data_IF_009169705096
#
_entry.id   IF_009169705096
#
_cell.length_a   1.000
_cell.length_b   1.000
_cell.length_c   1.000
_cell.angle_alpha   90.00
_cell.angle_beta   90.00
_cell.angle_gamma   90.00
#
_symmetry.space_group_name_H-M   'P 1'
#
loop_
_entity.id
_entity.type
_entity.pdbx_description
1 polymer ?
#
# COMPACT_ATOMS: atom_id res chain seq x y z
N UNK A 1 9.84 11.29 25.41
CA UNK A 1 10.16 12.47 24.28
C UNK A 1 10.76 11.30 23.47
N UNK A 2 9.92 10.97 22.18
CA UNK A 2 10.39 9.52 21.01
C UNK A 2 11.40 9.68 20.30
N UNK A 3 12.54 9.04 20.60
CA UNK A 3 13.41 9.29 19.80
C UNK A 3 13.41 8.83 18.09
N UNK A 4 12.95 8.54 17.98
CA UNK A 4 12.43 7.37 16.99
C UNK A 4 11.67 8.27 15.47
N UNK A 5 12.55 10.25 15.84
CA UNK A 5 12.81 10.03 14.43
C UNK A 5 13.88 9.80 13.46
N UNK A 6 13.56 8.93 12.53
CA UNK A 6 14.31 8.33 11.26
C UNK A 6 15.39 9.24 10.95
N UNK A 7 16.51 9.19 11.72
CA UNK A 7 17.62 10.28 11.42
C UNK A 7 18.19 9.10 10.55
N UNK A 8 18.26 8.99 9.15
CA UNK A 8 19.61 8.88 8.19
C UNK A 8 20.59 8.52 9.11
N UNK A 9 21.23 7.20 8.98
CA UNK A 9 22.69 7.15 9.63
C UNK A 9 23.87 7.55 8.20
N UNK A 10 24.56 7.68 8.40
CA UNK A 10 25.49 8.19 7.42
C UNK A 10 26.27 7.01 6.55
N UNK A 11 25.73 5.52 7.54
CA UNK A 11 25.64 4.14 6.91
C UNK A 11 24.73 3.75 6.17
N UNK A 12 23.81 3.92 6.48
CA UNK A 12 22.37 3.82 5.51
C UNK A 12 22.14 4.72 4.53
N UNK A 13 23.36 6.03 4.43
CA UNK A 13 23.60 7.06 3.34
C UNK A 13 24.07 6.23 2.33
N UNK A 14 25.44 5.70 2.99
CA UNK A 14 26.48 4.70 1.97
C UNK A 14 25.90 4.05 1.26
N UNK A 15 25.05 3.11 1.91
CA UNK A 15 24.47 1.62 1.43
C UNK A 15 23.74 2.39 0.15
N UNK A 16 22.80 3.06 0.39
CA UNK A 16 21.80 3.60 -0.88
C UNK A 16 21.90 4.49 -1.72
N UNK A 17 23.31 5.03 -1.37
CA UNK A 17 23.88 5.97 -2.04
C UNK A 17 24.19 5.98 -3.65
N UNK A 18 24.56 4.19 -4.18
CA UNK A 18 24.73 3.94 -5.23
C UNK A 18 23.34 3.53 -5.84
N UNK A 19 22.36 2.99 -5.18
CA UNK A 19 21.69 2.88 -6.47
C UNK A 19 20.24 4.03 -6.74
N UNK A 20 20.67 5.28 -5.51
CA UNK A 20 20.31 6.45 -5.74
C UNK A 20 20.74 7.29 -6.95
N UNK A 21 22.08 6.85 -7.31
CA UNK A 21 22.81 7.43 -8.38
C UNK A 21 22.45 7.08 -9.65
N UNK A 22 22.25 5.57 -9.49
CA UNK A 22 21.73 5.05 -11.19
C UNK A 22 20.51 5.17 -11.03
N UNK A 23 19.74 5.22 -10.19
CA UNK A 23 17.86 5.65 -10.50
C UNK A 23 18.01 7.00 -11.31
N UNK A 24 18.50 8.07 -10.38
CA UNK A 24 18.90 9.16 -11.10
C UNK A 24 19.54 9.03 -12.36
N UNK A 25 20.62 8.53 -12.34
CA UNK A 25 20.98 8.57 -13.79
C UNK A 25 19.98 7.72 -15.45
N UNK A 26 19.30 6.69 -14.82
CA UNK A 26 18.45 6.33 -15.52
C UNK A 26 17.18 6.98 -16.00
N UNK A 27 16.37 7.62 -15.11
CA UNK A 27 15.52 8.70 -15.42
C UNK A 27 16.15 9.74 -15.82
N UNK A 28 17.11 10.13 -15.71
CA UNK A 28 17.58 11.77 -16.96
C UNK A 28 18.15 11.07 -17.84
N UNK A 29 18.89 9.69 -18.15
CA UNK A 29 19.43 9.61 -19.06
C UNK A 29 20.93 10.56 -19.75
N UNK A 30 21.57 10.40 -18.56
CA UNK A 30 22.67 11.40 -18.50
C UNK A 30 23.08 10.83 -17.11
N UNK A 31 24.63 11.81 -17.02
CA UNK A 31 25.37 11.79 -15.69
C UNK A 31 24.11 12.52 -14.70
N UNK A 32 24.03 12.42 -13.67
CA UNK A 32 22.79 12.49 -12.49
C UNK A 32 23.58 14.23 -11.91
N UNK A 33 23.11 14.92 -11.71
CA UNK A 33 23.40 16.33 -10.62
C UNK A 33 23.23 15.69 -9.19
N UNK A 34 23.72 16.16 -7.96
CA UNK A 34 24.09 15.76 -6.78
C UNK A 34 22.76 15.82 -5.88
N UNK A 35 22.08 16.58 -6.99
CA UNK A 35 20.48 17.10 -6.04
C UNK A 35 19.46 15.81 -6.60
N UNK A 36 20.03 15.85 -7.53
CA UNK A 36 19.30 14.34 -8.19
C UNK A 36 19.34 13.00 -7.61
N UNK A 37 20.70 12.76 -7.37
CA UNK A 37 21.02 11.88 -6.60
C UNK A 37 20.14 11.69 -5.12
N UNK A 38 20.58 12.92 -4.31
CA UNK A 38 20.12 13.07 -2.95
C UNK A 38 18.22 13.09 -2.98
N UNK A 39 17.64 13.45 -3.99
CA UNK A 39 16.17 13.38 -3.87
C UNK A 39 15.88 11.85 -4.00
N UNK A 40 16.56 11.10 -5.05
CA UNK A 40 16.68 9.50 -5.09
C UNK A 40 16.84 8.82 -3.80
N UNK A 41 17.87 9.29 -3.43
CA UNK A 41 18.43 8.72 -1.94
C UNK A 41 17.48 8.81 -0.34
N UNK A 42 16.52 10.28 -0.62
CA UNK A 42 15.85 10.36 0.06
C UNK A 42 14.24 9.31 -0.27
N UNK A 43 13.96 9.25 -1.38
CA UNK A 43 13.15 8.47 -1.73
C UNK A 43 12.87 7.28 -1.41
N UNK A 44 14.32 6.99 -1.38
CA UNK A 44 14.57 5.33 -0.72
C UNK A 44 14.27 4.99 0.58
N UNK A 45 15.03 5.92 1.58
CA UNK A 45 14.95 6.19 2.82
C UNK A 45 13.08 6.41 3.11
N UNK A 46 12.26 7.63 2.56
CA UNK A 46 11.19 7.59 2.46
C UNK A 46 10.38 5.93 2.47
N UNK A 47 10.71 5.23 1.38
CA UNK A 47 9.97 3.82 0.89
C UNK A 47 10.32 2.83 2.26
N UNK A 48 11.27 2.92 2.67
CA UNK A 48 11.79 2.32 4.11
C UNK A 48 10.64 1.89 5.54
N UNK A 49 10.35 3.81 5.30
CA UNK A 49 8.90 4.05 6.52
C UNK A 49 7.81 2.67 6.23
N UNK A 50 7.58 1.75 7.61
CA UNK A 50 6.55 0.95 7.75
C UNK A 50 5.27 1.74 7.44
N UNK A 51 4.95 3.17 7.44
CA UNK A 51 3.51 3.52 6.96
C UNK A 51 3.61 3.84 5.49
N UNK A 52 4.87 3.56 4.60
CA UNK A 52 4.88 3.88 3.28
C UNK A 52 3.78 2.91 2.35
N UNK A 53 3.56 3.15 1.50
CA UNK A 53 2.65 2.14 0.42
C UNK A 53 3.85 0.61 0.29
N UNK A 54 4.88 1.27 -0.11
CA UNK A 54 6.04 0.84 -0.63
C UNK A 54 6.72 -0.30 0.14
N UNK A 55 6.95 0.05 1.17
CA UNK A 55 7.03 -0.67 2.57
C UNK A 55 6.27 -2.25 2.84
N UNK A 56 4.81 -1.34 2.77
CA UNK A 56 3.62 -2.09 2.66
C UNK A 56 3.22 -2.77 1.98
N UNK A 57 3.60 -3.07 0.85
CA UNK A 57 3.43 -3.82 -0.27
C UNK A 57 4.51 -5.07 -0.27
N UNK A 58 5.62 -4.43 -0.14
CA UNK A 58 7.06 -5.44 -0.43
C UNK A 58 6.58 -6.53 1.13
N UNK A 59 5.99 -5.95 1.84
CA UNK A 59 5.72 -6.88 3.35
C UNK A 59 4.62 -7.68 2.91
N UNK A 60 3.55 -7.37 2.32
CA UNK A 60 2.23 -7.75 2.18
C UNK A 60 2.08 -9.64 2.11
N UNK A 61 1.43 -10.07 2.48
CA UNK A 61 0.90 -11.56 1.77
C UNK A 61 0.48 -10.93 0.83
N UNK A 62 0.71 -11.72 -0.66
CA UNK A 62 -0.07 -11.68 -1.69
C UNK A 62 -1.33 -12.74 -2.08
N UNK A 63 -2.50 -12.52 -2.21
CA UNK A 63 -3.69 -13.22 -2.25
C UNK A 63 -3.83 -13.25 -3.74
N UNK A 64 -4.07 -14.27 -4.61
CA UNK A 64 -4.93 -14.51 -5.78
C UNK A 64 -6.18 -14.91 -5.71
N UNK A 65 -7.04 -13.87 -6.30
CA UNK A 65 -8.15 -14.11 -5.90
C UNK A 65 -9.64 -13.09 -7.18
N UNK A 66 -10.70 -13.62 -7.34
CA UNK A 66 -11.69 -12.92 -7.67
C UNK A 66 -12.06 -11.98 -6.99
N UNK A 67 -12.27 -10.57 -7.45
CA UNK A 67 -13.00 -9.73 -6.61
C UNK A 67 -14.82 -9.84 -7.14
N UNK A 68 -14.94 -10.01 -5.74
CA UNK A 68 -16.44 -10.52 -5.81
C UNK A 68 -17.37 -9.38 -5.18
N UNK A 69 -17.11 -8.28 -4.49
CA UNK A 69 -17.72 -6.89 -3.82
C UNK A 69 -16.68 -6.00 -3.70
N UNK A 70 -17.05 -5.15 -3.57
CA UNK A 70 -16.77 -4.07 -3.12
C UNK A 70 -17.51 -2.51 -2.65
N UNK A 71 -17.63 -2.77 -1.29
CA UNK A 71 -18.36 -1.53 -0.83
C UNK A 71 -17.73 -0.56 0.24
N UNK A 72 -18.29 0.79 -0.42
CA UNK A 72 -18.05 2.03 1.17
C UNK A 72 -18.91 1.92 2.34
N UNK A 73 -18.24 1.34 3.80
CA UNK A 73 -18.84 1.59 4.68
C UNK A 73 -18.34 2.19 5.56
N UNK A 74 -19.36 3.13 6.62
CA UNK A 74 -18.91 4.27 7.45
C UNK A 74 -18.55 3.34 8.63
N UNK A 75 -17.07 3.59 9.34
CA UNK A 75 -17.10 3.38 10.41
C UNK A 75 -17.52 4.26 11.55
N UNK A 76 -17.59 4.39 13.11
CA UNK A 76 -17.96 4.67 14.22
C UNK A 76 -17.16 5.90 14.43
N UNK A 77 -15.71 6.43 13.93
CA UNK A 77 -15.40 7.37 13.97
C UNK A 77 -15.36 8.37 12.89
N UNK A 78 -16.58 8.20 12.50
CA UNK A 78 -16.53 8.86 10.60
C UNK A 78 -15.48 9.19 9.85
N UNK A 79 -14.93 7.81 9.69
CA UNK A 79 -13.97 7.20 8.92
C UNK A 79 -14.22 6.40 8.18
N UNK A 80 -14.41 6.57 7.15
CA UNK A 80 -14.75 5.48 5.93
C UNK A 80 -14.21 4.29 5.53
N UNK A 81 -14.40 3.24 5.38
CA UNK A 81 -13.45 2.78 4.13
C UNK A 81 -14.03 2.03 3.54
N UNK A 82 -13.31 0.89 2.52
CA UNK A 82 -13.94 -0.42 2.22
C UNK A 82 -13.95 -1.67 1.87
N UNK A 83 -14.68 -2.28 2.12
CA UNK A 83 -14.62 -3.76 2.27
C UNK A 83 -14.76 -4.85 1.14
N UNK A 84 -14.01 -5.45 0.95
CA UNK A 84 -13.31 -6.31 -0.69
C UNK A 84 -14.11 -7.99 -0.19
N UNK A 85 -14.98 -7.62 -0.88
CA UNK A 85 -14.91 -9.36 -0.74
C UNK A 85 -14.19 -10.09 -2.19
N UNK A 86 -14.06 -10.97 -2.04
CA UNK A 86 -12.59 -11.60 -2.67
C UNK A 86 -12.71 -13.52 -2.42
N UNK A 87 -12.72 -14.11 -3.57
CA UNK A 87 -12.90 -15.53 -3.58
C UNK A 87 -11.34 -16.16 -3.61
N UNK A 88 -10.62 -16.46 -3.15
CA UNK A 88 -9.59 -17.00 -3.41
C UNK A 88 -9.37 -17.89 -4.49
N UNK A 89 -8.49 -18.19 -5.60
CA UNK A 89 -8.38 -19.29 -6.82
C UNK A 89 -8.29 -20.44 -5.96
N UNK A 90 -8.96 -21.03 -6.63
CA UNK A 90 -8.85 -22.51 -5.83
C UNK A 90 -9.63 -22.97 -4.52
N UNK A 91 -10.55 -21.88 -4.20
CA UNK A 91 -11.21 -22.09 -2.73
C UNK A 91 -12.97 -21.41 -3.45
N UNK A 92 -13.93 -21.94 -2.92
CA UNK A 92 -15.48 -21.92 -2.87
C UNK A 92 -16.12 -20.70 -1.80
N UNK A 93 -15.30 -20.40 -0.83
CA UNK A 93 -15.42 -19.40 0.03
C UNK A 93 -15.31 -17.95 -0.21
N UNK A 94 -16.25 -17.03 0.28
CA UNK A 94 -15.92 -15.61 -0.15
C UNK A 94 -15.75 -15.09 1.39
N UNK A 95 -14.44 -14.64 0.86
CA UNK A 95 -14.00 -14.07 2.14
C UNK A 95 -13.74 -12.30 1.85
N UNK A 96 -13.43 -11.77 3.33
CA UNK A 96 -13.61 -10.32 3.27
C UNK A 96 -12.29 -9.75 3.82
N UNK A 97 -12.21 -9.09 3.03
CA UNK A 97 -10.70 -7.67 3.90
C UNK A 97 -11.48 -6.23 3.84
N UNK A 98 -10.71 -5.70 4.72
CA UNK A 98 -10.93 -3.95 4.66
C UNK A 98 -9.90 -3.25 3.92
N UNK A 99 -10.20 -2.07 3.52
CA UNK A 99 -9.16 -1.41 3.71
C UNK A 99 -8.38 -0.58 4.31
N UNK A 100 -7.21 0.21 3.91
CA UNK A 100 -7.44 1.19 4.78
C UNK A 100 -8.17 2.14 4.88
N UNK A 101 -8.19 2.91 6.22
CA UNK A 101 -9.41 4.17 6.39
C UNK A 101 -9.02 5.28 5.76
N UNK A 102 -10.25 5.58 5.03
CA UNK A 102 -9.97 6.83 3.96
C UNK A 102 -9.47 8.29 4.62
N UNK A 103 -9.79 8.50 5.96
CA UNK A 103 -8.99 9.88 6.34
C UNK A 103 -7.28 8.85 6.73
N UNK A 104 -7.38 7.79 6.80
CA UNK A 104 -6.25 7.83 7.13
C UNK A 104 -4.45 8.35 6.37
N UNK A 105 -3.91 9.34 6.77
CA UNK A 105 -2.59 9.66 6.24
C UNK A 105 -1.32 8.57 5.49
N UNK A 106 -0.78 8.17 5.33
CA UNK A 106 -0.92 8.38 3.54
C UNK A 106 -1.66 7.68 2.78
N UNK A 107 -2.00 6.58 3.35
CA UNK A 107 -3.13 5.33 2.67
C UNK A 107 -4.18 5.62 2.19
N UNK A 108 -5.41 5.94 2.81
CA UNK A 108 -6.61 6.56 2.68
C UNK A 108 -6.51 7.35 1.12
N UNK A 109 -5.69 7.85 0.55
CA UNK A 109 -6.29 8.70 -0.72
C UNK A 109 -5.61 7.39 -1.33
N UNK A 110 -4.93 6.84 -1.21
CA UNK A 110 -4.60 5.65 -2.20
C UNK A 110 -5.91 4.24 -2.24
N UNK A 111 -6.46 4.07 -1.22
CA UNK A 111 -7.71 3.64 -0.57
C UNK A 111 -8.70 3.67 -1.92
N UNK A 112 -8.95 5.50 -1.43
CA UNK A 112 -9.84 6.00 -2.33
C UNK A 112 -9.99 6.00 -3.53
N UNK A 113 -8.93 6.47 -4.50
CA UNK A 113 -8.69 6.26 -5.51
C UNK A 113 -8.64 4.57 -5.97
N UNK A 114 -8.02 3.90 -5.49
CA UNK A 114 -7.84 2.45 -5.71
C UNK A 114 -9.43 1.69 -5.78
N UNK A 115 -10.19 1.85 -4.73
CA UNK A 115 -11.47 1.09 -4.42
C UNK A 115 -12.59 1.52 -4.83
N UNK A 116 -12.44 2.75 -5.16
CA UNK A 116 -13.71 3.79 -5.79
C UNK A 116 -13.75 3.72 -7.21
N UNK A 117 -12.71 3.10 -8.03
CA UNK A 117 -12.66 3.28 -9.26
C UNK A 117 -13.82 2.82 -9.63
N UNK A 118 -14.26 3.57 -10.83
CA UNK A 118 -15.21 2.76 -11.60
C UNK A 118 -14.79 2.80 -13.51
N UNK A 119 -15.68 1.92 -13.85
CA UNK A 119 -15.76 1.91 -15.37
C UNK A 119 -16.25 3.01 -15.73
N UNK A 120 -15.78 3.27 -18.11
CA UNK A 120 -16.87 4.48 -18.06
C UNK A 120 -18.57 4.06 -18.27
N UNK A 121 -18.96 3.02 -17.64
CA UNK A 121 -20.50 2.94 -17.65
C UNK A 121 -21.28 3.37 -16.18
N UNK A 122 -20.23 3.37 -15.33
CA UNK A 122 -20.19 3.73 -13.74
C UNK A 122 -20.34 2.51 -13.02
N UNK A 123 -19.95 1.57 -13.61
CA UNK A 123 -19.91 0.19 -12.85
C UNK A 123 -18.46 0.06 -11.83
N UNK A 124 -18.77 -1.05 -10.80
CA UNK A 124 -17.78 -0.96 -9.85
C UNK A 124 -16.51 -2.05 -10.97
N UNK A 125 -15.24 -0.98 -10.83
CA UNK A 125 -14.32 -1.33 -11.84
C UNK A 125 -13.49 -3.07 -11.74
N UNK A 126 -13.54 -3.38 -10.21
CA UNK A 126 -12.84 -4.29 -9.49
C UNK A 126 -13.96 -5.97 -9.69
N UNK A 127 -15.27 -5.53 -9.45
CA UNK A 127 -15.95 -6.69 -9.32
C UNK A 127 -16.02 -7.64 -10.81
N UNK A 128 -16.11 -8.61 -10.28
CA UNK A 128 -15.44 -9.99 -11.41
C UNK A 128 -13.94 -10.09 -11.91
N UNK A 129 -13.54 -9.05 -11.62
CA UNK A 129 -11.57 -9.12 -12.61
C UNK A 129 -11.08 -10.00 -11.38
N UNK A 130 -9.70 -11.12 -12.16
CA UNK A 130 -9.48 -11.66 -11.05
C UNK A 130 -7.59 -10.50 -11.02
N UNK A 131 -7.62 -10.62 -9.75
CA UNK A 131 -6.68 -9.60 -9.19
C UNK A 131 -5.55 -10.51 -7.74
N UNK A 132 -4.45 -9.69 -7.58
CA UNK A 132 -3.42 -9.94 -6.41
C UNK A 132 -3.82 -8.62 -5.76
N UNK A 133 -4.17 -9.30 -3.96
CA UNK A 133 -4.66 -8.61 -3.47
C UNK A 133 -3.19 -8.80 -2.73
N UNK A 134 -2.92 -7.09 -1.98
CA UNK A 134 -1.79 -7.43 -0.82
C UNK A 134 -2.36 -6.70 0.35
N UNK A 135 -1.78 -8.23 0.97
CA UNK A 135 -2.25 -7.50 2.39
C UNK A 135 -1.40 -7.67 3.73
N UNK A 136 -1.61 -6.64 4.39
CA UNK A 136 -0.77 -5.96 5.12
C UNK A 136 -1.37 -6.16 6.69
N UNK A 137 -0.35 -6.79 7.79
CA UNK A 137 -0.87 -7.20 9.09
C UNK A 137 -0.15 -6.09 9.77
N UNK A 138 -1.07 -5.04 10.05
CA UNK A 138 -0.75 -4.33 10.87
C UNK A 138 -0.38 -4.22 12.59
N UNK A 139 0.76 -3.99 12.79
CA UNK A 139 0.54 -4.01 14.68
C UNK A 139 -0.76 -4.04 15.06
N UNK A 140 -1.37 -4.70 15.99
CA UNK A 140 -2.46 -4.04 16.90
C UNK A 140 -2.20 -2.78 17.56
N UNK A 141 -2.66 -1.50 17.69
CA UNK A 141 -2.41 -0.71 18.31
C UNK A 141 -3.01 -0.53 19.71
N UNK A 142 -1.97 0.60 20.32
CA UNK A 142 -1.68 0.74 21.90
C UNK A 142 -3.56 0.98 22.22
N UNK A 143 -3.96 -0.16 22.90
CA UNK A 143 -5.30 -0.10 23.36
C UNK A 143 -6.27 -1.37 22.19
N UNK A 144 -5.77 -1.73 21.41
CA UNK A 144 -6.32 -2.66 20.42
C UNK A 144 -6.25 -3.77 21.08
N UNK A 145 -7.10 -4.72 21.63
CA UNK A 145 -7.43 -6.30 22.39
C UNK A 145 -7.29 -7.17 21.35
N UNK A 146 -7.16 -6.52 19.96
CA UNK A 146 -7.24 -7.76 19.07
C UNK A 146 -6.16 -8.28 18.73
N UNK A 147 -5.30 -9.60 19.07
CA UNK A 147 -4.13 -9.97 19.08
C UNK A 147 -3.56 -10.37 17.36
N UNK A 148 -4.58 -10.38 16.84
CA UNK A 148 -4.15 -10.56 15.14
C UNK A 148 -3.94 -9.19 14.14
N UNK A 149 -3.82 -7.78 15.01
CA UNK A 149 -3.33 -6.66 13.82
C UNK A 149 -4.48 -6.51 13.10
N UNK A 150 -4.74 -4.89 12.53
CA UNK A 150 -5.83 -4.55 11.42
C UNK A 150 -4.90 -5.51 10.07
N UNK A 151 -5.86 -6.28 9.58
CA UNK A 151 -5.54 -6.60 8.62
C UNK A 151 -6.17 -6.23 7.15
N UNK A 152 -5.88 -5.29 6.53
CA UNK A 152 -6.19 -4.73 5.47
C UNK A 152 -5.25 -4.99 4.09
N UNK A 153 -5.89 -4.34 2.90
CA UNK A 153 -5.69 -4.78 1.68
C UNK A 153 -4.89 -3.27 1.45
N UNK A 154 -3.94 -3.33 1.35
CA UNK A 154 -3.16 -2.03 1.24
C UNK A 154 -3.24 -1.40 -0.36
N UNK A 155 -2.96 -2.99 -0.94
CA UNK A 155 -3.18 -2.64 -2.80
C UNK A 155 -3.79 -3.98 -3.38
N UNK A 156 -3.68 -3.52 -4.41
CA UNK A 156 -4.21 -4.60 -5.81
C UNK A 156 -3.71 -4.51 -6.85
N UNK A 157 -3.82 -5.57 -7.74
CA UNK A 157 -3.01 -5.57 -9.06
C UNK A 157 -4.03 -6.42 -9.86
N UNK A 158 -4.82 -5.63 -10.84
CA UNK A 158 -5.58 -6.17 -11.83
C UNK A 158 -4.54 -7.49 -12.79
N UNK A 159 -5.34 -8.31 -12.77
CA UNK A 159 -4.58 -9.34 -13.66
C UNK A 159 -4.98 -10.01 -14.76
N UNK A 160 -6.75 -9.41 -14.87
CA UNK A 160 -7.52 -8.75 -16.21
C UNK A 160 -6.70 -7.58 -17.44
N UNK A 161 -6.40 -7.67 -18.31
CA UNK A 161 -6.08 -6.98 -19.20
C UNK A 161 -6.83 -6.06 -19.76
#
# INVERSE_FOLDING_TARGET
MDERKNKMTDERYREILPVAYMTAAIVKGRQPRPVEVGLCARAIVDAEDENNLAYRVAMATKIHCTIVGVKRVPTKANSDKYEITYRTLGRDEDEMIPSPLLNGFPLGKVAEWLWGRKNDDGTDYWVGRRAVLYKHNDPPKEGDMSSAGYRCCVFAEALDK
#
